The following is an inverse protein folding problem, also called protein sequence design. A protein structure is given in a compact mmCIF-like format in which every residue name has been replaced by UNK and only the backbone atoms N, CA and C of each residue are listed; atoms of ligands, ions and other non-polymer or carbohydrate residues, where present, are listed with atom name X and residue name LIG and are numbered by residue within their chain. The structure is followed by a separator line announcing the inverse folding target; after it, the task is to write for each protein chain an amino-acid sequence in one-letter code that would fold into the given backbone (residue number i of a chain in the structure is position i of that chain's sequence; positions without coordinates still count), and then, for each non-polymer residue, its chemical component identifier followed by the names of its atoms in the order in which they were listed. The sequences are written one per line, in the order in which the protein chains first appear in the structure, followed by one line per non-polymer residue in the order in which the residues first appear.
data_IF_363194363799
#
_entry.id   IF_363194363799
#
_cell.length_a   1.000
_cell.length_b   1.000
_cell.length_c   1.000
_cell.angle_alpha   90.00
_cell.angle_beta   90.00
_cell.angle_gamma   90.00
#
_symmetry.space_group_name_H-M   'P 1'
#
loop_
_entity.id
_entity.type
_entity.pdbx_description
1 polymer ?
#
# COMPACT_ATOMS: atom_id res chain seq x y z
N UNK A 1 -28.32 55.78 -15.50
CA UNK A 1 -28.24 54.91 -14.39
C UNK A 1 -28.32 53.46 -14.58
N UNK A 2 -27.14 53.45 -14.33
CA UNK A 2 -26.75 51.60 -15.09
C UNK A 2 -26.69 50.90 -13.58
N UNK A 3 -26.88 49.65 -13.36
CA UNK A 3 -27.08 48.83 -12.13
C UNK A 3 -25.94 48.34 -11.78
N UNK A 4 -25.16 48.30 -11.29
CA UNK A 4 -23.88 47.56 -10.49
C UNK A 4 -24.07 45.91 -9.83
N UNK A 5 -23.03 45.00 -10.18
CA UNK A 5 -23.01 43.69 -10.13
C UNK A 5 -22.79 43.55 -8.50
N UNK A 6 -23.98 42.49 -8.16
CA UNK A 6 -24.29 41.60 -6.94
C UNK A 6 -23.16 40.63 -6.64
N UNK A 7 -21.80 40.73 -5.76
CA UNK A 7 -20.95 39.84 -5.53
C UNK A 7 -21.38 39.16 -4.08
N UNK A 8 -21.82 37.68 -5.44
CA UNK A 8 -22.54 36.85 -3.87
C UNK A 8 -21.06 35.85 -3.63
N UNK A 9 -20.33 35.91 -2.56
CA UNK A 9 -19.83 35.16 -2.25
C UNK A 9 -20.13 33.55 -1.43
N UNK A 10 -20.58 32.68 -2.92
CA UNK A 10 -20.12 31.47 -2.58
C UNK A 10 -18.96 30.42 -2.14
N UNK A 11 -18.24 30.51 -1.32
CA UNK A 11 -17.40 29.28 -1.02
C UNK A 11 -16.97 29.39 0.61
N UNK A 12 -17.85 28.12 0.73
CA UNK A 12 -17.51 26.93 2.26
C UNK A 12 -16.93 25.94 1.66
N UNK A 13 -16.81 25.34 0.59
CA UNK A 13 -17.07 23.82 0.01
C UNK A 13 -15.44 23.83 0.03
N UNK A 14 -14.59 24.46 -0.59
CA UNK A 14 -13.19 24.70 -0.98
C UNK A 14 -12.17 24.12 0.65
N UNK A 15 -12.43 24.90 1.36
CA UNK A 15 -11.99 24.65 2.80
C UNK A 15 -11.91 23.28 3.00
N UNK A 16 -12.94 22.54 3.00
CA UNK A 16 -13.48 21.06 3.31
C UNK A 16 -12.47 19.94 2.33
N UNK A 17 -12.05 20.11 1.17
CA UNK A 17 -11.65 19.66 0.43
C UNK A 17 -9.73 19.96 0.53
N UNK A 18 -9.21 20.82 1.19
CA UNK A 18 -7.93 20.79 1.81
C UNK A 18 -7.63 19.92 3.00
N UNK A 19 -8.42 19.59 3.61
CA UNK A 19 -7.84 18.71 4.90
C UNK A 19 -7.91 16.96 4.47
N UNK A 20 -7.96 16.75 3.71
CA UNK A 20 -8.15 15.27 2.85
C UNK A 20 -6.19 14.69 2.25
N UNK A 21 -5.97 15.73 2.14
CA UNK A 21 -4.69 15.92 0.93
C UNK A 21 -3.24 15.88 2.03
N UNK A 22 -3.29 15.70 3.76
CA UNK A 22 -2.09 15.30 3.92
C UNK A 22 -1.96 14.10 3.93
N UNK A 23 -0.66 13.39 3.56
CA UNK A 23 0.08 12.44 3.10
C UNK A 23 0.04 12.35 4.90
N UNK A 24 -0.11 11.33 5.25
CA UNK A 24 0.39 11.02 6.83
C UNK A 24 1.88 10.87 6.79
N UNK A 25 2.45 11.88 7.58
CA UNK A 25 3.85 12.28 7.89
C UNK A 25 4.35 10.65 8.37
N UNK A 26 4.60 9.93 7.39
CA UNK A 26 5.81 8.29 7.58
C UNK A 26 6.65 8.58 8.39
N UNK A 27 6.85 8.59 9.51
CA UNK A 27 7.62 8.00 10.74
C UNK A 27 9.30 7.64 9.93
N UNK A 28 10.13 8.31 9.32
CA UNK A 28 11.17 7.98 7.77
C UNK A 28 12.51 7.13 9.12
N UNK A 29 12.38 7.05 10.49
CA UNK A 29 13.61 6.82 11.59
C UNK A 29 13.96 5.17 11.12
N UNK A 30 13.14 4.37 10.46
CA UNK A 30 13.35 2.55 10.22
C UNK A 30 12.88 2.32 8.88
N UNK A 31 12.84 3.37 8.30
CA UNK A 31 11.50 2.78 6.94
C UNK A 31 12.33 3.61 5.44
N UNK A 32 13.23 2.91 4.94
CA UNK A 32 13.65 3.22 3.82
C UNK A 32 12.09 3.27 2.35
N UNK A 33 11.14 4.26 2.64
CA UNK A 33 9.84 4.07 1.76
C UNK A 33 10.72 5.41 0.56
N UNK A 34 10.84 5.23 -0.29
CA UNK A 34 11.02 6.15 -1.85
C UNK A 34 10.11 6.33 -2.43
N UNK A 35 9.26 7.25 -2.60
CA UNK A 35 9.15 7.93 -3.46
C UNK A 35 9.11 7.47 -4.81
N UNK A 36 8.61 7.31 -5.52
CA UNK A 36 8.85 6.92 -7.36
C UNK A 36 7.66 7.58 -8.26
N UNK A 37 8.26 8.79 -8.77
CA UNK A 37 7.79 9.84 -9.71
C UNK A 37 8.48 8.94 -11.57
N UNK A 38 7.45 9.53 -12.53
CA UNK A 38 7.56 9.19 -13.64
C UNK A 38 9.27 9.15 -14.29
N UNK A 39 10.02 8.52 -14.73
CA UNK A 39 11.03 8.40 -15.04
C UNK A 39 12.04 7.45 -13.89
N UNK A 40 12.03 7.43 -12.88
CA UNK A 40 12.33 7.21 -11.63
C UNK A 40 12.92 5.28 -11.81
N UNK A 41 13.60 4.86 -11.33
CA UNK A 41 14.30 3.52 -11.87
C UNK A 41 14.26 3.09 -9.95
N UNK A 42 13.88 2.13 -9.52
CA UNK A 42 14.29 2.01 -8.07
C UNK A 42 15.36 0.11 -8.53
N UNK A 43 15.93 -0.27 -7.59
CA UNK A 43 16.95 -0.95 -7.74
C UNK A 43 16.55 -2.17 -6.43
N UNK A 44 16.09 -3.01 -6.70
CA UNK A 44 15.97 -4.33 -5.41
C UNK A 44 16.94 -5.15 -5.72
N UNK A 45 17.71 -5.28 -4.36
CA UNK A 45 18.40 -6.94 -4.09
C UNK A 45 17.95 -8.16 -3.91
N UNK A 46 18.32 -9.28 -4.73
CA UNK A 46 17.67 -10.47 -4.58
C UNK A 46 17.42 -10.45 -3.14
N UNK A 47 15.87 -11.70 -3.18
CA UNK A 47 15.79 -12.06 -1.56
C UNK A 47 15.31 -11.02 -0.53
N UNK A 48 15.12 -9.61 -1.50
CA UNK A 48 15.07 -8.71 -0.08
C UNK A 48 13.49 -8.18 -0.37
N UNK A 49 12.71 -8.44 1.03
CA UNK A 49 10.86 -8.01 0.89
C UNK A 49 11.16 -6.53 0.29
N UNK A 50 10.38 -6.05 -0.37
CA UNK A 50 9.79 -4.91 -1.08
C UNK A 50 8.50 -5.01 -1.34
N UNK A 51 7.82 -3.68 -1.01
CA UNK A 51 6.17 -3.49 -1.16
C UNK A 51 6.32 -1.94 -2.99
N UNK A 52 5.16 -2.02 -3.27
CA UNK A 52 4.78 -0.78 -4.09
C UNK A 52 3.02 -1.04 -3.64
N UNK A 53 3.09 0.47 -3.41
CA UNK A 53 1.67 1.06 -2.75
C UNK A 53 0.88 2.46 -3.52
N UNK A 54 0.17 2.55 -3.94
CA UNK A 54 -0.42 4.02 -4.98
C UNK A 54 -0.82 4.71 -4.01
N UNK A 55 -0.72 5.91 -3.14
CA UNK A 55 -1.44 6.41 -2.57
C UNK A 55 -2.22 7.44 -3.35
N UNK A 56 -1.74 7.31 -4.67
CA UNK A 56 -2.58 8.46 -5.52
C UNK A 56 -4.20 8.40 -5.74
N UNK A 57 -4.51 9.53 -6.29
CA UNK A 57 -6.17 8.97 -6.97
C UNK A 57 -5.75 8.56 -8.01
N UNK A 58 -5.08 8.16 -8.95
CA UNK A 58 -4.98 7.92 -10.56
C UNK A 58 -4.04 7.04 -10.74
N UNK A 59 -4.45 6.43 -11.59
CA UNK A 59 -3.61 4.79 -11.88
C UNK A 59 -2.30 4.90 -12.24
N UNK A 60 -1.31 4.13 -11.65
CA UNK A 60 0.04 4.54 -11.63
C UNK A 60 0.32 3.35 -12.32
N UNK A 61 1.11 3.23 -12.80
CA UNK A 61 1.63 1.94 -13.92
C UNK A 61 3.27 2.08 -13.91
N UNK A 62 3.75 0.90 -13.33
CA UNK A 62 4.98 0.30 -13.49
C UNK A 62 6.12 -0.55 -14.54
N UNK A 63 7.11 -0.98 -14.54
CA UNK A 63 7.78 -1.83 -15.41
C UNK A 63 8.51 -2.19 -14.78
N UNK A 64 8.61 -3.72 -14.15
CA UNK A 64 9.23 -4.55 -13.72
C UNK A 64 10.67 -4.88 -15.02
N UNK A 65 11.49 -5.36 -14.20
CA UNK A 65 12.60 -6.15 -14.94
C UNK A 65 13.46 -7.40 -13.89
N UNK A 66 13.65 -8.22 -14.69
CA UNK A 66 14.49 -9.28 -13.55
C UNK A 66 15.95 -9.36 -14.88
N UNK A 67 16.73 -9.99 -13.99
CA UNK A 67 18.00 -10.46 -14.09
C UNK A 67 17.85 -11.68 -14.24
N UNK A 68 17.05 -12.50 -13.98
CA UNK A 68 16.66 -13.98 -14.56
C UNK A 68 15.16 -14.38 -15.58
N UNK A 69 15.60 -15.22 -16.43
CA UNK A 69 14.57 -15.38 -17.50
C UNK A 69 13.28 -16.42 -16.71
N UNK A 70 14.04 -16.78 -15.67
CA UNK A 70 12.49 -17.23 -14.39
C UNK A 70 12.79 -16.88 -13.10
N UNK A 71 12.18 -15.74 -13.00
CA UNK A 71 12.33 -15.03 -11.57
C UNK A 71 11.08 -15.16 -10.70
N UNK A 72 11.79 -15.83 -9.67
CA UNK A 72 10.68 -16.61 -8.65
C UNK A 72 10.13 -15.22 -7.42
N UNK A 73 9.10 -15.54 -7.35
CA UNK A 73 7.85 -14.45 -6.60
C UNK A 73 7.55 -15.31 -5.46
N UNK A 74 8.04 -14.66 -4.20
CA UNK A 74 7.57 -15.48 -2.83
C UNK A 74 6.98 -13.96 -2.13
N UNK A 75 5.42 -14.45 -2.57
CA UNK A 75 4.10 -13.44 -1.74
C UNK A 75 3.87 -13.54 -0.48
N UNK A 76 4.73 -12.34 0.25
CA UNK A 76 4.72 -12.56 1.50
C UNK A 76 3.50 -12.70 2.34
N UNK A 77 2.30 -12.98 2.29
CA UNK A 77 0.99 -12.71 2.84
C UNK A 77 0.38 -14.26 2.83
N UNK A 78 0.27 -14.59 1.15
CA UNK A 78 0.40 -15.78 0.74
C UNK A 78 1.27 -16.82 1.31
N UNK A 79 2.28 -16.72 1.24
CA UNK A 79 3.53 -17.38 2.11
C UNK A 79 2.92 -17.87 3.56
N UNK A 80 2.74 -16.82 4.38
CA UNK A 80 2.28 -16.65 5.90
C UNK A 80 0.53 -17.28 5.44
N UNK A 81 0.03 -16.95 5.34
CA UNK A 81 -1.72 -17.37 5.50
C UNK A 81 -2.48 -18.07 4.19
N UNK A 82 -2.01 -18.40 2.71
CA UNK A 82 -2.54 -18.73 2.18
C UNK A 82 -1.98 -20.38 1.28
N UNK A 83 -1.23 -20.81 2.20
CA UNK A 83 -1.28 -21.94 2.12
C UNK A 83 -1.71 -22.74 3.46
N UNK A 84 -1.07 -23.94 3.71
CA UNK A 84 -1.30 -25.31 4.57
C UNK A 84 -0.46 -24.91 5.53
N UNK A 85 0.41 -24.14 6.11
CA UNK A 85 1.38 -23.71 7.19
C UNK A 85 0.72 -24.24 8.51
N UNK A 86 0.92 -24.74 9.18
CA UNK A 86 0.08 -24.94 10.87
C UNK A 86 -0.18 -23.40 11.11
N UNK A 87 -1.37 -23.35 11.72
CA UNK A 87 -1.86 -22.60 11.94
C UNK A 87 -1.47 -21.66 13.67
N UNK A 88 -0.58 -22.50 14.43
CA UNK A 88 -0.05 -21.95 15.77
C UNK A 88 1.54 -21.92 14.97
N UNK A 89 1.96 -22.21 14.11
CA UNK A 89 3.27 -21.37 13.73
C UNK A 89 2.97 -19.99 12.63
N UNK A 90 2.26 -20.22 12.47
CA UNK A 90 1.43 -18.45 11.85
C UNK A 90 1.82 -17.61 13.24
N UNK A 91 0.59 -17.95 14.25
CA UNK A 91 0.60 -17.08 15.30
C UNK A 91 1.71 -17.02 16.27
N UNK A 92 2.85 -18.54 16.32
CA UNK A 92 3.78 -17.51 16.94
C UNK A 92 5.37 -17.11 16.01
N UNK A 93 4.52 -17.03 14.82
CA UNK A 93 5.91 -16.31 13.65
C UNK A 93 5.21 -15.08 13.73
N UNK A 94 4.21 -14.66 14.24
CA UNK A 94 3.43 -13.17 13.49
C UNK A 94 3.26 -12.67 14.86
N UNK A 95 2.74 -13.13 15.84
CA UNK A 95 2.46 -12.69 17.57
C UNK A 95 1.00 -12.12 17.43
N UNK A 96 0.12 -12.52 16.08
CA UNK A 96 -1.23 -13.36 15.91
C UNK A 96 -1.99 -13.52 16.82
N UNK A 97 -3.03 -12.85 17.34
CA UNK A 97 -4.10 -14.26 17.51
C UNK A 97 -4.78 -15.25 17.15
N UNK A 98 -5.51 -16.40 17.20
CA UNK A 98 -6.17 -17.59 16.74
C UNK A 98 -6.98 -16.60 15.88
N UNK A 99 -8.27 -15.67 16.45
CA UNK A 99 -9.13 -15.64 15.17
C UNK A 99 -8.82 -14.85 14.44
N UNK A 100 -7.48 -13.99 14.38
CA UNK A 100 -6.97 -13.31 13.14
C UNK A 100 -5.97 -14.35 12.33
N UNK A 101 -5.67 -15.07 12.37
CA UNK A 101 -5.03 -16.13 11.75
C UNK A 101 -6.00 -17.04 10.92
N UNK A 102 -7.27 -17.36 11.51
CA UNK A 102 -8.10 -17.62 11.44
C UNK A 102 -8.89 -17.03 10.35
N UNK A 103 -9.40 -15.62 10.22
CA UNK A 103 -9.60 -15.16 9.87
C UNK A 103 -8.43 -14.86 8.15
N UNK A 104 -7.55 -14.49 8.13
CA UNK A 104 -6.63 -14.38 7.28
C UNK A 104 -6.30 -15.49 6.44
N UNK A 105 -6.12 -16.84 7.18
CA UNK A 105 -6.22 -17.99 6.51
C UNK A 105 -7.27 -18.27 5.83
N UNK A 106 -8.47 -18.11 6.18
CA UNK A 106 -9.97 -18.13 5.49
C UNK A 106 -10.13 -16.76 4.19
N UNK A 107 -9.39 -15.88 4.09
CA UNK A 107 -9.54 -15.02 3.40
C UNK A 107 -8.89 -15.12 1.92
N UNK A 108 -7.29 -15.51 2.22
CA UNK A 108 -6.16 -16.29 1.70
C UNK A 108 -6.24 -17.30 0.93
N UNK A 109 -7.44 -17.81 1.36
CA UNK A 109 -7.74 -19.30 0.79
C UNK A 109 -6.19 -20.34 1.45
N UNK A 110 -5.86 -20.60 2.72
CA UNK A 110 -5.18 -21.34 3.43
C UNK A 110 -6.19 -21.72 4.66
N UNK A 111 -5.48 -23.41 4.74
CA UNK A 111 -6.17 -24.11 5.79
C UNK A 111 -5.65 -23.67 7.14
N UNK A 112 -6.81 -23.89 7.81
CA UNK A 112 -6.74 -23.68 9.17
C UNK A 112 -6.28 -24.83 10.05
#
# INVERSE_FOLDING_TARGET
MCPGPTLSSRQPDEARAASLSQPQRYDSSERRITEDTKGDAKVFPQGLVHFQVNPGFVDATGLNFYSSSNPRLQILHLALFGNDLPHRLAEQSTFLDAATVKKLKAMLGGSY
#
